data_IF_990113295431
#
_entry.id   IF_990113295431
#
_cell.length_a   1.000
_cell.length_b   1.000
_cell.length_c   1.000
_cell.angle_alpha   90.00
_cell.angle_beta   90.00
_cell.angle_gamma   90.00
#
_symmetry.space_group_name_H-M   'P 1'
#
loop_
_entity.id
_entity.type
_entity.pdbx_description
1 polymer ?
#
# COMPACT_ATOMS: atom_id res chain seq x y z
N UNK A 1 -28.65 -9.19 13.81
CA UNK A 1 -28.61 -7.87 13.17
C UNK A 1 -27.47 -7.63 12.83
N UNK A 2 -26.56 -6.79 11.65
CA UNK A 2 -25.48 -6.93 10.83
C UNK A 2 -25.37 -5.19 11.49
N UNK A 3 -24.19 -5.03 11.56
CA UNK A 3 -24.25 -3.96 12.08
C UNK A 3 -23.01 -2.97 11.67
N UNK A 4 -23.51 -1.93 10.69
CA UNK A 4 -22.60 -0.52 9.99
C UNK A 4 -21.30 -0.02 11.14
N UNK A 5 -20.36 -0.38 10.54
CA UNK A 5 -19.24 0.46 11.73
C UNK A 5 -18.14 1.43 10.62
N UNK A 6 -17.79 2.29 11.10
CA UNK A 6 -16.70 3.60 10.45
C UNK A 6 -15.63 2.68 10.66
N UNK A 7 -14.63 2.29 9.78
CA UNK A 7 -13.44 1.31 9.48
C UNK A 7 -12.45 2.80 8.79
N UNK A 8 -11.87 3.03 9.92
CA UNK A 8 -10.59 4.36 9.77
C UNK A 8 -8.89 3.54 9.96
N UNK A 9 -8.36 4.25 8.40
CA UNK A 9 -6.85 3.86 8.37
C UNK A 9 -6.77 4.98 8.20
N UNK A 10 -5.51 5.24 8.47
CA UNK A 10 -4.70 6.53 8.42
C UNK A 10 -3.30 5.96 7.59
N UNK A 11 -2.83 7.48 6.85
CA UNK A 11 -1.82 7.54 6.29
C UNK A 11 -1.02 8.52 6.92
N UNK A 12 0.07 7.94 7.27
CA UNK A 12 1.49 8.82 8.06
C UNK A 12 2.68 9.03 6.58
N UNK A 13 2.40 10.13 6.01
CA UNK A 13 3.50 10.24 5.18
C UNK A 13 4.13 11.82 5.33
N UNK A 14 5.22 12.53 5.94
CA UNK A 14 5.48 13.72 6.08
C UNK A 14 5.21 14.79 4.95
N UNK A 15 4.99 16.20 4.96
CA UNK A 15 4.35 17.01 4.05
C UNK A 15 2.80 16.15 3.58
N UNK A 16 1.99 15.07 3.72
CA UNK A 16 1.05 14.84 3.28
C UNK A 16 -0.20 15.96 3.89
N UNK A 17 -1.10 16.17 2.99
CA UNK A 17 -1.73 17.39 3.14
C UNK A 17 -3.36 16.52 3.52
N UNK A 18 -3.67 15.57 2.38
CA UNK A 18 -4.88 14.94 2.69
C UNK A 18 -4.65 13.99 1.71
N UNK A 19 -5.75 12.74 1.88
CA UNK A 19 -5.84 11.78 0.86
C UNK A 19 -6.80 11.76 0.07
N UNK A 20 -7.07 11.03 -0.91
CA UNK A 20 -8.39 10.83 -1.44
C UNK A 20 -8.06 9.13 -1.97
N UNK A 21 -9.50 9.19 -2.26
CA UNK A 21 -9.63 7.67 -2.68
C UNK A 21 -11.22 7.44 -3.24
N UNK A 22 -10.65 7.02 -5.27
CA UNK A 22 -11.67 6.95 -6.11
C UNK A 22 -11.61 5.11 -5.77
N UNK A 23 -13.14 4.65 -5.45
CA UNK A 23 -13.37 3.30 -5.14
C UNK A 23 -13.66 3.15 -6.98
N UNK A 24 -13.13 1.75 -6.88
CA UNK A 24 -13.60 0.93 -8.54
C UNK A 24 -14.32 -0.33 -7.96
N UNK A 25 -13.98 -0.98 -7.01
CA UNK A 25 -14.59 -2.19 -6.86
C UNK A 25 -14.42 -2.46 -5.26
N UNK A 26 -15.39 -3.34 -4.82
CA UNK A 26 -15.93 -3.68 -3.32
C UNK A 26 -15.88 -5.22 -3.06
N UNK A 27 -15.48 -5.81 -1.88
CA UNK A 27 -15.78 -6.96 -1.27
C UNK A 27 -16.43 -6.82 0.00
N UNK A 28 -17.74 -7.20 0.33
CA UNK A 28 -17.81 -7.52 1.50
C UNK A 28 -18.35 -8.88 1.92
N UNK A 29 -18.57 -9.18 3.17
CA UNK A 29 -18.93 -10.58 3.71
C UNK A 29 -20.78 -10.69 3.51
N UNK A 30 -21.35 -11.74 2.62
CA UNK A 30 -22.79 -11.57 2.30
C UNK A 30 -23.14 -11.26 3.52
N UNK A 31 -24.47 -10.37 3.03
CA UNK A 31 -25.47 -9.80 4.46
C UNK A 31 -25.19 -8.61 5.09
N UNK A 32 -23.67 -7.93 5.11
CA UNK A 32 -23.30 -7.68 6.26
C UNK A 32 -23.34 -6.39 5.19
N UNK A 33 -23.64 -4.71 5.76
CA UNK A 33 -24.32 -3.59 5.56
C UNK A 33 -22.48 -3.16 4.34
N UNK A 34 -22.99 -2.15 3.63
CA UNK A 34 -21.60 -1.50 2.83
C UNK A 34 -22.20 -0.26 2.24
N UNK A 35 -21.89 1.08 3.12
CA UNK A 35 -22.40 2.69 2.22
C UNK A 35 -21.31 3.33 1.86
N UNK A 36 -19.88 2.75 1.48
CA UNK A 36 -18.91 3.10 0.56
C UNK A 36 -17.96 3.58 1.28
N UNK A 37 -16.66 4.53 0.68
CA UNK A 37 -15.52 4.84 1.69
C UNK A 37 -15.65 6.90 1.74
N UNK A 38 -15.17 7.21 2.03
CA UNK A 38 -15.02 8.75 2.85
C UNK A 38 -13.44 8.85 2.86
N UNK A 39 -12.83 10.03 2.71
CA UNK A 39 -11.47 10.58 3.34
C UNK A 39 -11.75 12.00 3.90
N UNK A 40 -11.17 12.40 5.24
CA UNK A 40 -10.58 13.30 5.80
C UNK A 40 -9.67 13.48 6.04
N UNK A 41 -9.18 14.52 5.65
CA UNK A 41 -7.71 14.88 5.69
C UNK A 41 -6.97 13.61 5.15
N UNK A 42 -5.74 13.04 6.35
CA UNK A 42 -5.09 11.46 6.26
C UNK A 42 -5.92 10.21 6.18
N UNK A 43 -7.05 10.74 6.28
CA UNK A 43 -7.34 9.13 7.26
C UNK A 43 -8.69 8.75 6.41
N UNK A 44 -8.88 7.25 6.08
CA UNK A 44 -9.82 6.94 4.72
C UNK A 44 -10.94 6.55 5.62
N UNK A 45 -12.18 6.37 5.82
CA UNK A 45 -12.69 5.47 6.55
C UNK A 45 -13.90 4.72 5.37
N UNK A 46 -13.87 3.14 5.88
CA UNK A 46 -14.78 2.38 4.92
C UNK A 46 -15.87 2.28 5.90
N UNK A 47 -16.68 1.92 4.92
CA UNK A 47 -18.33 1.94 6.08
C UNK A 47 -18.82 0.64 5.25
N UNK A 48 -18.77 -0.37 6.39
CA UNK A 48 -18.86 -2.08 6.47
C UNK A 48 -19.42 -2.36 7.55
N UNK A 49 -19.62 -3.25 7.43
CA UNK A 49 -19.78 -4.29 8.40
C UNK A 49 -18.40 -5.27 8.77
N UNK A 50 -18.83 -5.85 10.25
CA UNK A 50 -17.48 -6.60 10.14
C UNK A 50 -17.52 -8.16 10.56
N UNK A 51 -17.61 -8.65 9.28
CA UNK A 51 -17.59 -10.39 9.93
C UNK A 51 -16.85 -11.47 8.80
N UNK A 52 -15.95 -11.72 9.26
CA UNK A 52 -14.27 -12.49 7.98
C UNK A 52 -14.88 -13.58 7.86
N UNK A 53 -14.73 -13.46 6.30
CA UNK A 53 -14.82 -14.32 5.13
C UNK A 53 -13.47 -15.09 4.34
N UNK A 54 -13.03 -16.04 3.79
CA UNK A 54 -12.81 -16.18 3.12
C UNK A 54 -12.58 -15.63 1.70
N UNK A 55 -14.05 -15.84 1.16
CA UNK A 55 -13.66 -14.81 -0.02
C UNK A 55 -13.57 -13.25 -0.16
N UNK A 56 -13.69 -12.94 1.15
CA UNK A 56 -13.44 -11.53 0.68
C UNK A 56 -11.27 -11.63 0.64
N UNK A 57 -11.16 -12.60 1.81
CA UNK A 57 -9.56 -12.85 1.24
C UNK A 57 -9.56 -13.52 0.04
N UNK A 58 -9.92 -14.04 -0.51
CA UNK A 58 -9.75 -14.20 -1.91
C UNK A 58 -9.36 -13.14 -3.28
N UNK A 59 -10.77 -12.46 -3.02
CA UNK A 59 -10.90 -11.38 -3.74
C UNK A 59 -10.03 -10.57 -3.39
N UNK A 60 -9.38 -9.92 -2.11
CA UNK A 60 -8.40 -9.15 -2.19
C UNK A 60 -6.93 -9.99 -2.77
N UNK A 61 -6.70 -11.28 -2.80
CA UNK A 61 -5.74 -11.51 -3.35
C UNK A 61 -5.70 -11.95 -4.69
N UNK A 62 -6.49 -11.94 -5.80
CA UNK A 62 -6.54 -11.66 -6.92
C UNK A 62 -6.30 -10.30 -7.55
N UNK A 63 -6.39 -9.28 -6.49
CA UNK A 63 -6.22 -8.07 -6.74
C UNK A 63 -4.47 -7.31 -6.32
N UNK A 64 -3.62 -8.40 -5.80
CA UNK A 64 -2.37 -7.69 -5.50
C UNK A 64 -1.66 -8.97 -6.72
N UNK A 65 -0.08 -8.30 -6.64
CA UNK A 65 0.57 -9.35 -7.39
C UNK A 65 1.39 -9.99 -6.50
N UNK A 66 3.03 -9.24 -6.00
CA UNK A 66 3.70 -9.84 -5.35
C UNK A 66 3.31 -9.50 -3.48
N UNK A 67 2.14 -9.85 -2.92
CA UNK A 67 2.05 -9.98 -1.78
C UNK A 67 1.26 -8.49 -1.06
N UNK A 68 0.39 -8.93 -0.13
CA UNK A 68 -0.31 -7.66 0.49
C UNK A 68 0.30 -8.04 1.76
N UNK A 69 0.61 -6.95 2.31
CA UNK A 69 1.30 -6.30 3.94
C UNK A 69 0.34 -5.83 4.76
N UNK A 70 0.80 -6.28 6.23
CA UNK A 70 -0.09 -6.03 7.77
C UNK A 70 0.75 -6.03 8.58
N UNK A 71 0.21 -6.19 9.74
CA UNK A 71 1.27 -5.63 11.00
C UNK A 71 1.51 -6.77 11.27
N UNK A 72 2.83 -7.82 10.32
CA UNK A 72 3.33 -8.55 10.46
C UNK A 72 4.57 -8.77 9.46
N UNK A 73 5.56 -9.51 9.65
CA UNK A 73 6.86 -9.40 8.91
C UNK A 73 6.63 -10.54 8.06
N UNK A 74 5.99 -11.52 7.90
CA UNK A 74 6.21 -13.00 7.63
C UNK A 74 4.85 -13.57 6.96
N UNK A 75 3.59 -12.72 6.83
CA UNK A 75 2.60 -13.00 6.34
C UNK A 75 2.61 -12.11 5.35
N UNK A 76 1.97 -12.85 3.56
CA UNK A 76 2.35 -11.79 2.35
C UNK A 76 0.32 -12.16 1.85
N UNK A 77 -0.12 -12.82 2.36
CA UNK A 77 -1.68 -12.65 2.45
C UNK A 77 -2.64 -12.88 3.75
N UNK A 78 -4.18 -12.47 3.47
CA UNK A 78 -4.65 -12.42 4.64
C UNK A 78 -5.65 -14.24 4.20
N UNK A 79 -5.98 -14.61 5.63
CA UNK A 79 -6.87 -15.94 5.26
C UNK A 79 -8.25 -15.68 5.46
N UNK A 80 -8.53 -14.95 6.05
CA UNK A 80 -10.10 -13.65 6.15
C UNK A 80 -10.15 -12.65 6.19
N UNK A 81 -10.77 -12.03 5.63
CA UNK A 81 -11.32 -10.53 5.94
C UNK A 81 -12.62 -10.45 6.32
N UNK A 82 -13.22 -9.09 6.78
CA UNK A 82 -14.10 -8.32 7.18
C UNK A 82 -14.81 -7.93 5.75
N UNK A 83 -13.99 -7.43 4.90
CA UNK A 83 -14.33 -6.47 3.85
C UNK A 83 -13.15 -6.30 3.03
N UNK A 84 -12.95 -6.00 1.95
CA UNK A 84 -11.98 -4.76 0.82
C UNK A 84 -12.44 -4.26 -0.02
N UNK A 85 -11.66 -3.01 -0.07
CA UNK A 85 -11.71 -2.23 -1.48
C UNK A 85 -11.09 -1.62 -2.59
N UNK A 86 -10.75 -1.82 -3.45
CA UNK A 86 -10.09 -1.67 -4.23
C UNK A 86 -10.28 -0.06 -5.14
N UNK A 87 -9.56 0.40 -5.68
CA UNK A 87 -9.30 2.07 -6.47
C UNK A 87 -8.59 2.43 -6.37
N UNK A 88 -8.07 3.86 -6.92
CA UNK A 88 -7.38 4.49 -7.32
C UNK A 88 -6.85 5.36 -5.78
N UNK A 89 -5.86 5.58 -5.24
CA UNK A 89 -5.55 6.49 -3.58
C UNK A 89 -4.65 7.66 -4.45
N UNK A 90 -4.90 8.40 -4.09
CA UNK A 90 -3.99 10.43 -3.98
C UNK A 90 -3.35 10.41 -2.85
N UNK A 91 -2.06 11.19 -2.96
CA UNK A 91 -1.87 11.51 -1.51
C UNK A 91 -1.41 12.87 -2.34
N UNK A 92 -2.05 13.93 -1.65
CA UNK A 92 -1.81 14.81 -1.84
C UNK A 92 -1.21 16.14 -1.09
N UNK A 93 -0.18 16.62 -1.69
CA UNK A 93 0.96 16.51 -0.61
C UNK A 93 0.97 18.52 -0.25
N UNK A 94 0.76 18.69 0.69
CA UNK A 94 1.48 20.63 1.37
C UNK A 94 1.72 21.43 0.18
N UNK A 95 3.24 21.18 -0.50
CA UNK A 95 3.50 21.31 -1.37
C UNK A 95 2.88 21.37 -2.98
N UNK A 96 2.14 21.23 -3.26
CA UNK A 96 1.11 20.59 -4.17
C UNK A 96 0.97 19.82 -4.72
N UNK A 97 2.07 18.70 -4.79
CA UNK A 97 2.30 17.75 -5.87
C UNK A 97 1.44 16.34 -5.31
N UNK A 98 0.66 16.06 -6.01
CA UNK A 98 0.27 14.79 -6.26
C UNK A 98 0.43 13.90 -6.55
N UNK A 99 1.05 12.11 -5.49
CA UNK A 99 0.95 11.40 -5.94
C UNK A 99 -0.23 10.04 -5.96
N UNK A 100 0.11 9.35 -7.30
CA UNK A 100 -1.46 8.30 -7.68
C UNK A 100 -0.65 7.02 -7.53
N UNK A 101 -1.66 6.14 -6.83
CA UNK A 101 -1.63 4.62 -6.81
C UNK A 101 -2.37 4.39 -7.26
N UNK A 102 -2.62 3.72 -8.50
CA UNK A 102 -3.21 2.90 -9.23
C UNK A 102 -3.49 1.62 -8.32
N UNK A 103 -5.12 0.82 -8.78
CA UNK A 103 -5.13 -0.60 -8.11
C UNK A 103 -4.90 -0.99 -6.50
N UNK A 104 -4.91 0.39 -5.75
CA UNK A 104 -4.40 -0.08 -4.49
C UNK A 104 -5.85 -0.71 -3.67
N UNK A 105 -5.39 -1.36 -3.03
CA UNK A 105 -6.74 -2.62 -2.36
C UNK A 105 -6.24 -2.72 -0.71
N UNK A 106 -7.47 -2.18 -0.20
CA UNK A 106 -7.32 -1.75 1.64
C UNK A 106 -8.38 -2.86 1.73
N UNK A 107 -7.76 -3.93 2.83
CA UNK A 107 -8.67 -4.73 3.88
C UNK A 107 -8.59 -4.65 4.77
N UNK A 108 -9.43 -5.07 5.76
CA UNK A 108 -9.53 -5.56 6.89
C UNK A 108 -9.72 -6.61 7.13
N UNK A 109 -9.13 -7.09 8.04
CA UNK A 109 -9.58 -8.86 8.52
C UNK A 109 -10.00 -8.86 10.26
N UNK A 110 -9.87 -9.64 11.27
CA UNK A 110 -9.78 -9.99 12.50
C UNK A 110 -8.75 -10.87 13.01
N UNK A 111 -7.95 -10.39 13.67
CA UNK A 111 -7.31 -10.99 14.35
C UNK A 111 -6.92 -11.20 15.76
N UNK A 112 -7.08 -12.04 16.88
CA UNK A 112 -7.82 -12.35 18.49
C UNK A 112 -8.30 -11.25 18.41
N UNK A 113 -8.79 -10.40 19.39
CA UNK A 113 -9.30 -9.81 20.20
C UNK A 113 -9.12 -8.00 19.40
N UNK A 114 -8.43 -7.72 17.74
CA UNK A 114 -7.94 -6.86 17.19
C UNK A 114 -8.53 -6.61 16.20
N UNK A 115 -8.60 -5.81 14.69
CA UNK A 115 -8.56 -5.76 13.86
C UNK A 115 -7.56 -5.33 13.12
N UNK A 116 -6.80 -6.32 12.33
CA UNK A 116 -5.76 -6.15 11.60
C UNK A 116 -6.06 -5.70 9.98
N UNK A 117 -5.20 -4.50 9.39
CA UNK A 117 -5.70 -4.02 8.38
C UNK A 117 -4.28 -4.57 7.01
N UNK A 118 -4.65 -4.71 6.29
CA UNK A 118 -4.15 -4.99 4.80
C UNK A 118 -3.73 -3.78 4.08
N UNK A 119 -2.56 -3.67 3.47
CA UNK A 119 -2.90 -3.15 1.83
C UNK A 119 -2.11 -3.95 0.77
N UNK A 120 -2.65 -3.34 -0.37
CA UNK A 120 -1.55 -3.70 -1.67
C UNK A 120 -2.02 -3.08 -2.48
N UNK A 121 -1.40 -3.35 -4.00
CA UNK A 121 -1.53 -3.25 -5.05
C UNK A 121 -0.73 -4.25 -6.39
N UNK A 122 -1.54 -3.86 -7.15
CA UNK A 122 -0.59 -4.75 -8.55
C UNK A 122 0.87 -4.10 -8.86
N UNK A 123 0.91 -3.18 -8.29
CA UNK A 123 2.52 -2.19 -8.08
C UNK A 123 2.93 -2.42 -7.01
N UNK A 124 2.75 -3.35 -6.13
CA UNK A 124 3.30 -3.54 -5.10
C UNK A 124 3.55 -4.97 -5.13
N UNK A 125 5.05 -4.27 -4.72
CA UNK A 125 6.06 -5.53 -3.80
C UNK A 125 6.12 -5.45 -2.34
N UNK A 126 5.76 -6.92 -1.74
CA UNK A 126 5.98 -7.31 -0.24
C UNK A 126 7.33 -7.04 0.13
N UNK A 127 7.47 -7.05 1.31
CA UNK A 127 9.20 -6.95 1.63
C UNK A 127 9.02 -8.53 2.46
N UNK A 128 9.85 -9.52 1.69
CA UNK A 128 10.62 -10.62 2.76
C UNK A 128 11.82 -9.90 3.78
N UNK A 129 11.45 -10.13 5.22
CA UNK A 129 12.52 -10.22 6.04
C UNK A 129 13.71 -10.87 6.44
N UNK A 130 13.95 -11.68 5.41
CA UNK A 130 14.80 -12.51 5.35
C UNK A 130 16.34 -11.64 5.05
N UNK A 131 17.11 -11.45 6.24
CA UNK A 131 18.38 -10.42 6.20
C UNK A 131 18.30 -9.72 5.15
N UNK A 132 17.94 -8.58 5.08
CA UNK A 132 17.56 -7.14 3.92
C UNK A 132 18.69 -6.72 4.30
N UNK A 133 19.57 -7.13 2.94
CA UNK A 133 20.90 -6.39 2.71
C UNK A 133 20.36 -5.73 1.25
N UNK A 134 21.89 -4.75 1.01
CA UNK A 134 21.73 -3.91 -0.41
C UNK A 134 21.55 -4.29 -1.56
N UNK A 135 21.97 -6.00 -1.89
CA UNK A 135 21.95 -6.72 -3.01
C UNK A 135 19.69 -6.85 -2.98
N UNK A 136 19.71 -7.64 -1.94
CA UNK A 136 18.09 -7.66 -1.41
C UNK A 136 17.09 -6.12 -2.16
N UNK A 137 17.79 -5.15 -1.34
CA UNK A 137 17.04 -3.88 -2.06
C UNK A 137 17.00 -3.50 -3.17
N UNK A 138 18.28 -3.76 -3.70
CA UNK A 138 18.51 -2.99 -5.38
C UNK A 138 17.71 -4.22 -6.32
N UNK A 139 17.59 -5.52 -5.74
CA UNK A 139 16.64 -6.13 -6.77
C UNK A 139 15.26 -5.96 -6.14
N UNK A 140 14.67 -5.31 -5.19
CA UNK A 140 13.46 -5.09 -4.95
C UNK A 140 12.95 -3.95 -5.43
N UNK A 141 13.71 -2.80 -5.67
CA UNK A 141 13.82 -1.53 -6.29
C UNK A 141 13.40 -1.71 -7.99
N UNK A 142 14.57 -2.43 -8.28
CA UNK A 142 14.31 -2.58 -9.81
C UNK A 142 13.43 -3.33 -10.09
N UNK A 143 12.81 -4.68 -9.60
CA UNK A 143 11.47 -5.07 -9.61
C UNK A 143 10.18 -4.44 -9.81
N UNK A 144 10.52 -3.48 -8.54
CA UNK A 144 9.37 -2.80 -8.18
C UNK A 144 9.10 -1.87 -9.66
N UNK A 145 9.70 -1.23 -10.54
CA UNK A 145 10.30 -0.09 -11.20
C UNK A 145 9.92 -0.95 -12.47
N UNK A 146 10.07 -2.27 -12.45
CA UNK A 146 9.86 -3.26 -13.08
C UNK A 146 7.82 -3.39 -13.17
N UNK A 147 7.11 -3.24 -12.84
CA UNK A 147 6.13 -3.49 -12.79
C UNK A 147 5.51 -1.76 -13.61
N UNK A 148 6.08 -0.93 -13.84
CA UNK A 148 5.72 0.30 -14.43
C UNK A 148 6.04 0.37 -16.15
N UNK A 149 5.33 0.01 -16.75
CA UNK A 149 5.00 0.03 -18.06
C UNK A 149 6.31 0.99 -19.17
N UNK A 150 5.52 2.36 -18.23
CA UNK A 150 6.79 3.46 -18.56
C UNK A 150 7.94 3.68 -18.29
N UNK A 151 8.70 2.96 -17.15
CA UNK A 151 10.29 2.66 -16.57
C UNK A 151 11.56 2.34 -17.37
N UNK A 152 10.18 1.18 -18.29
CA UNK A 152 11.21 0.38 -18.62
C UNK A 152 12.33 0.36 -19.24
N UNK A 153 13.76 1.29 -19.10
CA UNK A 153 14.95 1.23 -19.64
C UNK A 153 16.03 1.69 -19.16
N UNK A 154 15.93 3.16 -17.98
CA UNK A 154 17.31 3.49 -17.56
C UNK A 154 16.92 3.66 -16.06
N UNK A 155 17.88 3.29 -15.73
CA UNK A 155 18.36 3.97 -14.33
C UNK A 155 19.33 5.35 -14.13
N UNK A 156 18.73 6.22 -13.54
CA UNK A 156 19.31 7.18 -13.18
C UNK A 156 20.79 7.03 -12.77
N UNK A 157 22.17 7.05 -13.22
CA UNK A 157 23.22 6.28 -12.83
C UNK A 157 23.06 6.32 -11.30
N UNK A 158 23.26 5.23 -10.88
CA UNK A 158 23.13 4.93 -9.17
C UNK A 158 22.35 5.25 -8.34
N UNK A 159 21.07 5.23 -8.94
CA UNK A 159 19.67 5.83 -8.16
C UNK A 159 19.22 4.49 -7.17
N UNK A 160 19.13 3.32 -8.26
CA UNK A 160 18.52 2.18 -7.69
C UNK A 160 19.64 2.04 -6.45
N UNK A 161 20.90 1.69 -6.20
CA UNK A 161 21.80 1.81 -5.61
C UNK A 161 21.65 2.39 -3.90
N UNK A 162 21.21 4.05 -4.43
CA UNK A 162 20.63 5.30 -3.37
C UNK A 162 19.46 4.68 -2.64
N UNK A 163 18.50 4.12 -3.31
CA UNK A 163 17.39 4.04 -3.67
C UNK A 163 17.15 2.62 -2.51
N UNK A 164 18.13 1.53 -2.42
CA UNK A 164 18.30 0.43 -1.85
C UNK A 164 18.95 0.80 -0.40
N UNK A 165 19.99 1.58 -0.26
CA UNK A 165 20.88 1.86 0.99
C UNK A 165 19.55 2.44 1.66
N UNK A 166 18.92 3.42 1.55
CA UNK A 166 17.62 4.23 2.22
C UNK A 166 17.26 2.84 2.63
N UNK A 167 16.40 2.04 1.71
CA UNK A 167 15.56 1.42 2.06
C UNK A 167 16.55 0.07 3.32
N UNK A 168 17.13 -0.34 2.84
CA UNK A 168 17.85 -1.03 4.11
C UNK A 168 17.79 -0.85 5.23
N UNK A 169 18.47 0.75 5.35
CA UNK A 169 18.10 1.78 6.76
C UNK A 169 16.84 1.81 7.22
N UNK A 170 16.13 2.14 6.67
CA UNK A 170 14.25 2.28 7.19
C UNK A 170 14.14 0.35 7.57
N UNK A 171 14.34 -0.56 6.55
CA UNK A 171 14.04 -2.10 7.19
C UNK A 171 14.79 -2.37 8.35
N UNK A 172 15.87 -2.01 8.60
CA UNK A 172 16.79 -2.46 9.73
C UNK A 172 16.17 -1.98 10.97
N UNK A 173 15.31 -0.83 11.22
CA UNK A 173 15.09 0.03 12.15
C UNK A 173 13.60 -1.02 12.87
N UNK A 174 13.27 -1.53 11.48
CA UNK A 174 11.37 -1.91 12.15
C UNK A 174 10.75 -3.33 11.29
N UNK A 175 10.65 -3.75 11.81
CA UNK A 175 10.43 -5.66 11.31
C UNK A 175 8.79 -5.61 12.08
N UNK A 176 8.20 -4.72 10.87
CA UNK A 176 6.39 -5.01 10.26
C UNK A 176 6.92 -4.78 8.88
N UNK A 177 5.40 -5.66 8.28
CA UNK A 177 4.87 -5.56 7.08
C UNK A 177 5.29 -4.31 5.91
N UNK A 178 6.19 -4.83 5.31
CA UNK A 178 6.46 -3.40 4.69
C UNK A 178 6.33 -3.47 2.79
N UNK A 179 6.12 -3.01 1.77
CA UNK A 179 5.86 -2.69 0.66
C UNK A 179 6.45 -1.86 0.13
N UNK A 180 7.26 -1.68 -1.12
CA UNK A 180 7.60 -0.91 -2.10
C UNK A 180 6.87 -0.67 -3.49
N UNK A 181 6.33 0.56 -3.82
CA UNK A 181 5.77 0.69 -4.94
C UNK A 181 5.74 1.83 -5.28
N UNK A 182 5.84 1.85 -6.60
CA UNK A 182 5.57 3.31 -7.56
C UNK A 182 4.24 3.83 -7.29
N UNK A 183 4.53 5.76 -7.67
CA UNK A 183 3.56 6.08 -7.64
C UNK A 183 3.65 7.22 -8.61
N UNK A 184 2.54 7.97 -9.80
CA UNK A 184 2.81 8.82 -10.70
C UNK A 184 2.87 9.98 -9.92
N UNK A 185 3.31 10.93 -10.61
CA UNK A 185 3.48 12.42 -9.70
C UNK A 185 2.92 13.03 -11.05
N UNK A 186 2.16 14.06 -10.08
CA UNK A 186 1.15 15.25 -11.25
C UNK A 186 2.17 16.28 -11.51
N UNK A 187 3.84 16.23 -11.38
CA UNK A 187 4.90 17.18 -11.95
C UNK A 187 4.86 16.69 -13.04
N UNK A 188 5.46 15.27 -14.05
CA UNK A 188 5.96 15.12 -14.87
C UNK A 188 4.87 13.06 -14.91
N UNK A 189 4.51 13.54 -16.17
CA UNK A 189 3.78 12.34 -17.01
C UNK A 189 4.87 11.13 -17.31
N UNK A 190 6.10 11.30 -17.18
CA UNK A 190 6.93 10.56 -17.54
C UNK A 190 7.69 10.11 -16.06
N UNK A 191 7.50 10.45 -15.24
CA UNK A 191 7.73 10.10 -13.71
C UNK A 191 7.36 9.36 -12.81
N UNK A 192 7.72 8.75 -12.04
CA UNK A 192 7.60 8.07 -11.00
C UNK A 192 8.22 8.54 -9.74
N UNK A 193 7.52 8.58 -8.32
CA UNK A 193 8.11 8.41 -7.06
C UNK A 193 7.87 6.83 -6.55
N UNK A 194 9.32 6.24 -5.74
CA UNK A 194 9.05 4.81 -5.34
C UNK A 194 8.91 5.49 -3.92
N UNK A 195 7.78 4.33 -3.22
CA UNK A 195 7.37 4.60 -1.61
C UNK A 195 7.24 2.94 -1.25
N UNK A 196 7.40 3.14 0.19
CA UNK A 196 8.19 2.31 1.15
C UNK A 196 6.97 2.34 1.97
N UNK A 197 6.13 1.47 2.45
CA UNK A 197 4.92 1.66 3.00
C UNK A 197 5.28 0.89 4.39
N UNK A 198 4.87 0.83 5.55
CA UNK A 198 5.19 0.14 6.70
C UNK A 198 3.87 -0.13 7.34
N UNK A 199 3.71 -0.96 7.47
CA UNK A 199 2.24 -1.43 8.87
C UNK A 199 2.47 -1.50 10.05
N UNK A 200 1.42 -0.60 10.86
CA UNK A 200 1.22 -0.08 11.89
C UNK A 200 -0.49 -0.46 12.35
N UNK A 201 -1.06 -1.54 12.31
CA UNK A 201 -2.08 -2.19 12.78
C UNK A 201 -3.15 -1.08 12.05
N UNK A 202 -3.63 -0.24 12.28
CA UNK A 202 -4.70 0.70 11.57
C UNK A 202 -4.08 2.07 10.60
N UNK A 203 -2.89 2.26 10.72
CA UNK A 203 -2.28 2.93 9.83
C UNK A 203 -0.61 2.29 9.17
N UNK A 204 -0.41 3.27 8.45
CA UNK A 204 1.16 2.82 8.04
C UNK A 204 1.98 3.88 7.73
N UNK A 205 2.93 3.83 8.28
CA UNK A 205 4.15 4.82 7.97
C UNK A 205 4.71 4.73 6.42
N UNK A 206 5.43 5.59 5.76
CA UNK A 206 5.44 5.90 4.83
C UNK A 206 6.74 6.69 4.00
N UNK A 207 7.49 6.27 3.64
CA UNK A 207 8.84 6.84 2.93
C UNK A 207 8.74 7.01 1.94
N UNK A 208 8.95 8.18 1.27
CA UNK A 208 9.97 8.47 -0.38
C UNK A 208 11.03 7.83 -0.35
N UNK A 209 11.54 7.05 -1.56
CA UNK A 209 12.72 6.31 -1.58
C UNK A 209 13.38 6.47 -2.59
N UNK A 210 12.82 7.10 -3.47
CA UNK A 210 13.57 7.28 -5.12
C UNK A 210 12.70 7.57 -6.09
N UNK A 211 12.90 8.93 -6.38
CA UNK A 211 12.64 9.59 -7.81
C UNK A 211 13.39 8.93 -8.69
N UNK A 212 12.37 8.45 -9.79
CA UNK A 212 12.87 8.27 -11.21
C UNK A 212 12.05 8.62 -12.20
N UNK A 213 13.13 9.00 -13.49
CA UNK A 213 12.44 9.86 -14.62
C UNK A 213 12.98 9.50 -15.74
N UNK A 214 12.17 9.10 -17.04
CA UNK A 214 12.40 9.40 -18.17
C UNK A 214 13.47 10.29 -18.58
N UNK A 215 14.61 10.37 -19.15
CA UNK A 215 15.15 11.43 -20.36
C UNK A 215 13.96 12.22 -21.16
#
# INVERSE_FOLDING_TARGET
MTTLHDNKFTFNLEGLSSVSFVVEDYEVTDGQPYEGVTCDGRTLTVKAGRHNSSEVADWFKERINIGGIAKTYSSHSPSSLNFAVTGTLSFNMKNGVTYTFENFVLGQGHFLSNNNWWIGSKYMIGVTWTNVDQEYAANLVSDTLSLEVDILTEDPVGAVIDSAKLIVDILNNRQVGSGSITARTSELTTAVELFLFQMDNSDTDINMTGFYKRP
#
